data_IF_447729392158
#
_entry.id   IF_447729392158
#
_cell.length_a   1.000
_cell.length_b   1.000
_cell.length_c   1.000
_cell.angle_alpha   90.00
_cell.angle_beta   90.00
_cell.angle_gamma   90.00
#
_symmetry.space_group_name_H-M   'P 1'
#
loop_
_entity.id
_entity.type
_entity.pdbx_description
1 polymer ?
#
# COMPACT_ATOMS: atom_id res chain seq x y z
N UNK A 1 3.97 -10.27 -9.60
CA UNK A 1 5.58 -9.23 -9.06
C UNK A 1 6.55 -9.74 -10.01
N UNK A 2 6.97 -11.13 -10.08
CA UNK A 2 8.26 -11.50 -10.83
C UNK A 2 8.12 -11.03 -12.11
N UNK A 3 7.16 -10.80 -12.84
CA UNK A 3 7.13 -10.44 -14.49
C UNK A 3 7.71 -8.90 -14.49
N UNK A 4 8.96 -9.18 -15.73
CA UNK A 4 9.89 -8.05 -16.10
C UNK A 4 9.14 -6.99 -16.51
N UNK A 5 7.40 -7.08 -17.16
CA UNK A 5 7.28 -5.78 -18.01
C UNK A 5 6.45 -5.24 -16.47
N UNK A 6 5.96 -5.74 -15.66
CA UNK A 6 5.34 -5.14 -14.07
C UNK A 6 6.59 -4.73 -13.26
N UNK A 7 7.80 -4.81 -13.49
CA UNK A 7 9.02 -4.09 -12.95
C UNK A 7 9.04 -3.35 -13.63
N UNK A 8 9.47 -3.06 -14.72
CA UNK A 8 9.48 -1.90 -15.99
C UNK A 8 8.30 -1.14 -15.93
N UNK A 9 6.86 -0.88 -16.02
CA UNK A 9 5.62 -0.58 -15.45
C UNK A 9 6.24 0.37 -14.14
N UNK A 10 7.01 0.33 -13.22
CA UNK A 10 6.46 0.29 -11.82
C UNK A 10 7.98 1.04 -11.33
N UNK A 11 9.05 0.67 -12.24
CA UNK A 11 10.31 1.52 -11.79
C UNK A 11 10.28 2.94 -12.44
N UNK A 12 10.85 3.46 -11.68
CA UNK A 12 11.31 5.14 -11.92
C UNK A 12 12.17 5.34 -13.63
N UNK A 13 13.12 4.50 -13.64
CA UNK A 13 13.67 4.53 -15.16
C UNK A 13 14.56 3.12 -15.18
N UNK A 14 14.48 2.92 -16.76
CA UNK A 14 15.16 1.60 -16.89
C UNK A 14 16.34 1.13 -16.27
N UNK A 15 17.28 1.60 -16.09
CA UNK A 15 18.52 1.26 -15.21
C UNK A 15 18.62 0.94 -13.91
N UNK A 16 17.46 1.21 -12.88
CA UNK A 16 17.13 0.73 -11.72
C UNK A 16 16.44 -0.47 -11.41
N UNK A 17 16.13 -1.24 -10.76
CA UNK A 17 16.15 -2.80 -10.60
C UNK A 17 16.94 -3.93 -11.84
N UNK A 18 17.75 -3.34 -12.70
CA UNK A 18 18.55 -4.09 -13.71
C UNK A 18 19.19 -5.28 -13.13
N UNK A 19 19.75 -5.09 -12.27
CA UNK A 19 20.91 -6.08 -11.99
C UNK A 19 20.07 -6.98 -10.70
N UNK A 20 20.89 -8.02 -10.08
CA UNK A 20 20.99 -8.47 -9.30
C UNK A 20 21.52 -8.24 -8.23
N UNK A 21 20.58 -7.39 -7.78
CA UNK A 21 21.10 -6.25 -5.88
C UNK A 21 20.23 -6.83 -5.08
N UNK A 22 21.16 -7.01 -3.93
CA UNK A 22 20.71 -7.43 -2.44
C UNK A 22 19.13 -7.17 -2.12
N UNK A 23 19.01 -5.68 -2.51
CA UNK A 23 17.34 -5.06 -2.65
C UNK A 23 16.78 -5.03 -4.10
N UNK A 24 16.50 -6.19 -4.53
CA UNK A 24 15.88 -6.36 -5.92
C UNK A 24 14.58 -5.44 -5.67
N UNK A 25 13.64 -5.26 -6.67
CA UNK A 25 12.44 -4.77 -7.00
C UNK A 25 11.59 -5.54 -5.74
N UNK A 26 11.42 -6.76 -5.98
CA UNK A 26 10.53 -7.42 -5.25
C UNK A 26 10.90 -7.24 -3.74
N UNK A 27 11.92 -7.70 -3.45
CA UNK A 27 12.76 -7.46 -1.98
C UNK A 27 11.99 -6.31 -1.35
N UNK A 28 12.54 -5.04 -2.17
CA UNK A 28 12.02 -3.59 -1.31
C UNK A 28 10.29 -4.01 -1.94
N UNK A 29 9.71 -4.12 -2.31
CA UNK A 29 8.32 -4.30 -2.30
C UNK A 29 7.80 -4.86 -0.76
N UNK A 30 8.45 -6.21 -0.82
CA UNK A 30 7.79 -7.39 0.52
C UNK A 30 8.20 -6.50 1.67
N UNK A 31 9.84 -5.83 1.90
CA UNK A 31 9.85 -4.89 3.04
C UNK A 31 9.07 -3.88 2.93
N UNK A 32 8.22 -2.96 2.46
CA UNK A 32 7.16 -2.57 2.50
C UNK A 32 5.63 -2.60 2.73
N UNK A 33 5.67 -4.02 2.72
CA UNK A 33 4.05 -4.65 2.81
C UNK A 33 4.06 -5.33 3.71
N UNK A 34 5.29 -5.93 4.25
CA UNK A 34 5.67 -6.19 5.85
C UNK A 34 4.59 -5.71 7.07
N UNK A 35 4.81 -4.03 6.62
CA UNK A 35 4.80 -3.40 7.81
C UNK A 35 4.90 -3.61 9.00
N UNK A 36 6.27 -2.99 9.43
CA UNK A 36 6.74 -2.73 10.80
C UNK A 36 6.60 -1.40 11.69
N UNK A 37 6.53 -1.68 13.00
CA UNK A 37 6.66 -0.60 13.87
C UNK A 37 7.99 -0.65 14.44
N UNK A 38 8.81 -1.59 14.19
CA UNK A 38 10.39 -1.54 14.69
C UNK A 38 10.98 -0.60 13.90
N UNK A 39 12.25 -0.43 14.58
CA UNK A 39 13.25 0.47 13.31
C UNK A 39 13.64 -0.13 12.25
N UNK A 40 13.63 0.23 11.27
CA UNK A 40 13.95 -0.23 10.07
C UNK A 40 15.16 -1.32 10.12
N UNK A 41 16.35 -0.54 10.72
CA UNK A 41 17.47 -1.38 10.43
C UNK A 41 16.91 -2.92 11.34
N UNK A 42 16.80 -3.48 12.39
CA UNK A 42 16.25 -4.08 13.24
C UNK A 42 15.51 -5.11 12.02
N UNK A 43 14.22 -4.13 11.38
CA UNK A 43 13.46 -5.19 10.67
C UNK A 43 14.40 -5.78 9.18
N UNK A 44 15.24 -5.11 8.82
CA UNK A 44 15.97 -5.10 7.62
C UNK A 44 17.10 -6.54 8.13
N UNK A 45 17.66 -6.44 8.98
CA UNK A 45 18.27 -7.66 9.35
C UNK A 45 17.81 -8.62 9.76
N UNK A 46 16.36 -8.99 10.79
CA UNK A 46 15.46 -9.94 11.05
C UNK A 46 15.22 -10.78 9.38
N UNK A 47 14.54 -9.75 8.00
CA UNK A 47 14.05 -10.25 6.75
C UNK A 47 15.07 -11.09 6.63
N UNK A 48 16.61 -10.18 6.09
CA UNK A 48 17.49 -11.04 5.80
C UNK A 48 18.00 -12.31 6.12
N UNK A 49 18.26 -12.02 7.69
CA UNK A 49 18.33 -13.50 8.65
C UNK A 49 17.27 -14.91 8.04
N UNK A 50 16.16 -14.28 8.09
CA UNK A 50 14.82 -15.05 7.67
C UNK A 50 14.97 -15.76 6.06
N UNK A 51 15.93 -14.90 5.28
CA UNK A 51 15.79 -15.72 4.14
C UNK A 51 17.14 -16.05 3.90
N UNK A 52 17.84 -16.33 4.69
CA UNK A 52 19.37 -17.13 5.11
C UNK A 52 20.22 -16.57 4.51
N UNK A 53 20.03 -15.23 4.53
CA UNK A 53 21.45 -14.56 3.37
C UNK A 53 21.98 -13.65 4.96
N UNK A 54 23.68 -14.02 4.26
CA UNK A 54 24.32 -13.48 4.77
C UNK A 54 24.86 -11.81 4.37
N UNK A 55 23.85 -11.20 4.44
CA UNK A 55 23.68 -10.07 3.58
C UNK A 55 23.38 -8.45 5.02
N UNK A 56 24.18 -7.79 5.10
CA UNK A 56 24.31 -6.61 5.31
C UNK A 56 23.38 -5.70 4.66
N UNK A 57 22.39 -5.22 4.90
CA UNK A 57 21.47 -3.33 4.22
C UNK A 57 21.38 -2.46 5.16
N UNK A 58 21.89 -1.56 4.86
CA UNK A 58 21.61 -1.00 5.46
C UNK A 58 20.42 0.33 5.50
N UNK A 59 19.70 1.21 6.32
CA UNK A 59 18.23 1.78 6.40
C UNK A 59 18.51 2.88 4.84
N UNK A 60 20.05 3.19 4.59
CA UNK A 60 20.44 4.16 3.67
C UNK A 60 20.13 3.48 1.98
N UNK A 61 20.32 2.85 2.15
CA UNK A 61 20.43 1.54 0.77
C UNK A 61 19.05 1.30 0.76
N UNK A 62 18.21 0.73 1.30
CA UNK A 62 16.88 0.92 1.55
C UNK A 62 16.23 1.67 0.83
N UNK A 63 16.55 3.18 1.21
CA UNK A 63 15.97 4.52 1.24
C UNK A 63 15.88 4.76 0.02
N UNK A 64 17.27 4.84 -0.38
CA UNK A 64 17.67 4.61 -1.74
C UNK A 64 17.24 4.15 -3.00
N UNK A 65 17.23 2.88 -2.86
CA UNK A 65 15.84 1.37 -3.48
C UNK A 65 14.79 2.19 -3.53
N UNK A 66 14.44 2.47 -2.11
CA UNK A 66 12.76 2.48 -2.27
C UNK A 66 12.57 3.89 -3.23
N UNK A 67 12.83 4.63 -3.53
CA UNK A 67 13.24 5.98 -4.28
C UNK A 67 12.49 5.93 -5.80
N UNK A 68 13.12 4.98 -5.84
CA UNK A 68 13.11 4.03 -7.32
C UNK A 68 11.65 3.14 -7.99
N UNK A 69 11.43 3.15 -6.65
CA UNK A 69 9.94 2.45 -6.80
C UNK A 69 8.27 2.90 -6.98
N UNK A 70 7.70 3.02 -8.18
CA UNK A 70 6.43 3.94 -7.98
C UNK A 70 5.44 3.53 -7.08
N UNK A 71 4.70 4.44 -6.31
CA UNK A 71 3.63 3.93 -5.99
C UNK A 71 2.73 3.30 -6.71
N UNK A 72 2.46 3.73 -8.14
CA UNK A 72 1.97 2.67 -8.85
C UNK A 72 1.43 0.96 -8.50
N UNK A 73 2.84 0.56 -8.25
CA UNK A 73 3.16 -0.34 -7.71
C UNK A 73 2.01 -1.04 -6.68
N UNK A 74 1.75 -0.63 -5.71
CA UNK A 74 0.65 -1.01 -4.70
C UNK A 74 -0.32 -0.87 -5.18
N UNK A 75 -1.34 0.28 -5.67
CA UNK A 75 -2.35 0.59 -6.74
C UNK A 75 -2.51 -0.85 -7.99
N UNK A 76 -1.85 -1.25 -8.83
CA UNK A 76 -1.87 -2.05 -9.19
C UNK A 76 -2.40 -3.24 -8.93
N UNK A 77 -1.10 -3.51 -7.70
CA UNK A 77 -0.80 -5.01 -6.80
C UNK A 77 -2.62 -5.19 -6.04
N UNK A 78 -2.88 -4.28 -5.15
CA UNK A 78 -4.06 -4.34 -4.72
C UNK A 78 -5.04 -4.61 -5.90
N UNK A 79 -5.55 -3.98 -6.59
CA UNK A 79 -6.00 -4.29 -7.65
C UNK A 79 -6.57 -5.70 -8.26
N UNK A 80 -5.08 -6.11 -8.73
CA UNK A 80 -5.36 -7.06 -9.28
C UNK A 80 -5.41 -8.71 -8.18
N UNK A 81 -4.85 -8.36 -6.94
CA UNK A 81 -4.43 -9.44 -5.75
C UNK A 81 -5.66 -9.41 -5.03
N UNK A 82 -6.75 -8.37 -4.61
CA UNK A 82 -7.66 -8.14 -3.35
C UNK A 82 -8.56 -7.99 -4.56
N UNK A 83 -9.09 -6.77 -5.39
CA UNK A 83 -10.19 -6.51 -5.75
C UNK A 83 -10.37 -7.32 -6.90
N UNK A 84 -9.81 -7.54 -7.86
CA UNK A 84 -10.07 -8.45 -8.66
C UNK A 84 -10.53 -10.04 -8.50
N UNK A 85 -10.28 -10.56 -6.76
CA UNK A 85 -9.73 -11.85 -6.92
C UNK A 85 -11.43 -11.83 -5.66
N UNK A 86 -11.46 -10.83 -5.09
CA UNK A 86 -13.13 -10.14 -4.03
C UNK A 86 -14.43 -10.04 -4.74
N UNK A 87 -14.02 -9.16 -5.88
CA UNK A 87 -14.65 -8.65 -6.42
C UNK A 87 -15.26 -9.19 -7.71
N UNK A 88 -14.86 -10.45 -8.21
CA UNK A 88 -14.73 -10.56 -9.65
C UNK A 88 -16.43 -11.34 -9.73
N UNK A 89 -16.98 -12.13 -8.65
CA UNK A 89 -18.19 -12.55 -8.75
C UNK A 89 -19.98 -12.37 -8.45
N UNK A 90 -19.30 -10.98 -7.85
CA UNK A 90 -20.09 -10.24 -7.12
C UNK A 90 -21.22 -10.75 -5.80
N UNK A 91 -20.53 -11.81 -5.30
CA UNK A 91 -21.27 -12.79 -4.37
C UNK A 91 -21.42 -12.27 -2.93
N UNK A 92 -21.49 -10.89 -2.78
CA UNK A 92 -21.35 -10.87 -1.37
C UNK A 92 -22.80 -9.47 -0.90
N UNK A 93 -23.18 -10.27 0.05
CA UNK A 93 -24.05 -9.64 0.77
C UNK A 93 -24.22 -8.35 0.38
N UNK A 94 -26.09 -7.94 0.14
CA UNK A 94 -25.84 -6.64 0.31
C UNK A 94 -27.46 -6.17 1.30
N UNK A 95 -27.07 -5.10 1.64
CA UNK A 95 -28.49 -4.74 2.27
C UNK A 95 -28.90 -3.45 1.64
N UNK A 96 -29.60 -3.75 1.94
CA UNK A 96 -30.94 -2.45 0.99
C UNK A 96 -30.10 -1.98 -0.52
N UNK A 97 -29.71 -3.24 -1.52
CA UNK A 97 -28.83 -2.43 -2.63
C UNK A 97 -27.33 -2.12 -2.20
N UNK A 98 -26.83 -1.71 -1.10
CA UNK A 98 -25.75 -0.95 -1.33
C UNK A 98 -24.59 -2.38 -0.37
N UNK A 99 -23.71 -2.60 -0.28
CA UNK A 99 -22.60 -3.33 -0.17
C UNK A 99 -22.33 -2.41 1.61
N UNK A 100 -22.63 -3.33 2.46
CA UNK A 100 -22.05 -2.52 3.83
C UNK A 100 -20.73 -2.90 4.25
N UNK A 101 -19.81 -2.04 4.21
CA UNK A 101 -18.39 -2.12 4.71
C UNK A 101 -18.18 -1.54 5.56
N UNK A 102 -17.93 -2.32 6.99
CA UNK A 102 -17.82 -2.30 8.35
C UNK A 102 -16.57 -1.53 8.25
N UNK A 103 -15.57 -0.57 8.35
CA UNK A 103 -14.51 -0.26 8.68
C UNK A 103 -14.66 -0.26 10.41
N UNK A 104 -13.61 -0.65 11.80
CA UNK A 104 -12.86 -0.17 12.93
C UNK A 104 -12.46 1.08 12.72
N UNK A 105 -12.71 2.19 13.00
CA UNK A 105 -12.30 3.75 12.34
C UNK A 105 -11.43 4.18 14.02
N UNK A 106 -11.21 3.65 14.96
CA UNK A 106 -10.51 3.77 16.11
C UNK A 106 -9.31 4.37 16.21
N UNK A 107 -8.44 4.96 14.88
CA UNK A 107 -7.69 5.89 14.67
C UNK A 107 -7.36 6.81 13.63
N UNK A 108 -8.79 7.16 13.28
CA UNK A 108 -8.55 8.47 12.05
C UNK A 108 -8.73 9.72 12.88
N UNK A 109 -7.07 10.05 13.36
CA UNK A 109 -7.40 11.48 14.17
C UNK A 109 -7.70 12.17 12.49
N UNK A 110 -9.27 12.67 12.32
CA UNK A 110 -9.53 13.44 11.71
C UNK A 110 -9.03 15.11 12.11
N UNK A 111 -8.31 15.75 11.20
CA UNK A 111 -8.05 17.62 11.68
C UNK A 111 -9.28 18.48 11.45
N UNK A 112 -9.13 18.90 12.44
CA UNK A 112 -10.80 20.03 12.83
C UNK A 112 -11.28 20.58 11.67
N UNK A 113 -10.31 21.43 10.65
CA UNK A 113 -11.06 21.64 9.18
C UNK A 113 -11.77 21.39 8.66
N UNK A 114 -11.92 19.65 8.54
CA UNK A 114 -12.21 18.66 7.53
C UNK A 114 -13.91 18.36 8.08
N UNK A 115 -13.66 18.48 9.51
CA UNK A 115 -15.23 18.32 10.58
C UNK A 115 -16.11 19.92 10.36
N UNK A 116 -15.79 20.85 10.24
CA UNK A 116 -16.70 21.60 9.57
C UNK A 116 -17.46 21.47 8.47
N UNK A 117 -16.71 21.47 7.00
CA UNK A 117 -17.72 21.54 6.18
C UNK A 117 -18.43 20.04 5.78
N UNK A 118 -18.20 18.97 7.09
CA UNK A 118 -19.06 17.82 7.09
C UNK A 118 -20.40 17.87 7.39
N UNK A 119 -20.05 18.86 8.25
CA UNK A 119 -21.58 19.68 9.07
C UNK A 119 -22.27 20.83 8.22
N UNK A 120 -21.63 21.60 7.50
CA UNK A 120 -22.37 22.78 6.40
C UNK A 120 -23.25 21.33 5.72
N UNK A 121 -22.19 20.71 5.26
CA UNK A 121 -23.60 19.56 3.63
C UNK A 121 -24.60 19.03 4.64
N UNK A 122 -24.48 18.99 5.69
CA UNK A 122 -25.79 17.85 6.22
C UNK A 122 -27.10 19.22 7.29
N UNK A 123 -26.36 20.10 7.12
CA UNK A 123 -27.22 21.42 7.20
C UNK A 123 -28.14 21.90 6.38
N UNK A 124 -27.44 21.90 5.45
CA UNK A 124 -27.98 22.08 3.53
C UNK A 124 -28.97 21.09 3.59
N UNK A 125 -28.76 20.11 3.64
CA UNK A 125 -30.20 18.71 3.37
C UNK A 125 -30.84 18.88 4.24
N UNK A 126 -31.05 19.25 5.41
CA UNK A 126 -32.44 19.34 5.68
C UNK A 126 -33.21 20.50 5.49
N UNK A 127 -32.74 21.66 4.98
CA UNK A 127 -33.18 22.78 4.42
C UNK A 127 -34.15 22.68 3.00
N UNK A 128 -33.41 21.73 2.11
CA UNK A 128 -34.19 21.55 0.91
C UNK A 128 -35.27 20.57 0.92
N UNK A 129 -35.48 20.01 2.49
CA UNK A 129 -36.51 19.14 2.54
C UNK A 129 -38.40 19.56 3.18
N UNK A 130 -38.54 20.90 3.91
CA UNK A 130 -39.20 21.80 3.94
C UNK A 130 -39.60 22.30 2.88
#
# INVERSE_FOLDING_TARGET
>A
MHNDLFKNQHRTASNFFSRKFKLDFVTVILLILQKSIKPLQLVLNEFFKKLDKDVLVTKSAFTQARRHLKPTAFVTLNKKSVLDVIYSDDSYEKAWGFRLLVFDGSKIHLQRKMFLRAKTFSSELIYQKL
#
